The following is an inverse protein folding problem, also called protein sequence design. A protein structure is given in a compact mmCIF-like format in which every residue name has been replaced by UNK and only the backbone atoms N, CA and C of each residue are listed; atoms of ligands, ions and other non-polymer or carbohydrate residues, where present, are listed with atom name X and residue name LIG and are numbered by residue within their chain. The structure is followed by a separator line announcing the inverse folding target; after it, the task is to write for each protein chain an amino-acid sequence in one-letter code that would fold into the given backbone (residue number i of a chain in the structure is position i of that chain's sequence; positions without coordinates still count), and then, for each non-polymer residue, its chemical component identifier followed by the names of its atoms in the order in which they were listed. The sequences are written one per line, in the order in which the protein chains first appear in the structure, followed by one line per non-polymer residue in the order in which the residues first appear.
data_IF_443602603005
#
_entry.id   IF_443602603005
#
_cell.length_a   1.000
_cell.length_b   1.000
_cell.length_c   1.000
_cell.angle_alpha   90.00
_cell.angle_beta   90.00
_cell.angle_gamma   90.00
#
_symmetry.space_group_name_H-M   'P 1'
#
loop_
_entity.id
_entity.type
_entity.pdbx_description
1 polymer ?
#
# COMPACT_ATOMS: atom_id res chain seq x y z
N UNK A 1 -8.89 -4.73 5.39
CA UNK A 1 -10.02 -3.65 4.98
C UNK A 1 -9.16 -2.87 3.98
N UNK A 2 -8.00 -2.17 4.00
CA UNK A 2 -7.36 -1.13 2.62
C UNK A 2 -7.14 -1.70 1.67
N UNK A 3 -7.06 -3.15 2.07
CA UNK A 3 -6.57 -3.88 0.65
C UNK A 3 -7.55 -4.44 -0.25
N UNK A 4 -9.09 -4.29 0.52
CA UNK A 4 -10.28 -4.67 -0.21
C UNK A 4 -10.60 -3.33 -1.50
N UNK A 5 -10.45 -2.49 -1.37
CA UNK A 5 -10.49 -0.96 -1.90
C UNK A 5 -10.37 -1.09 -3.09
N UNK A 6 -10.97 -0.69 -3.88
CA UNK A 6 -10.94 -0.24 -5.28
C UNK A 6 -9.58 0.43 -5.41
N UNK A 7 -9.30 1.53 -5.11
CA UNK A 7 -7.88 2.36 -4.94
C UNK A 7 -6.61 2.08 -4.16
N UNK A 8 -6.97 0.97 -3.67
CA UNK A 8 -5.69 0.15 -3.27
C UNK A 8 -4.51 -0.08 -3.74
N UNK A 9 -3.18 0.28 -3.98
CA UNK A 9 -2.09 -0.07 -4.09
C UNK A 9 -1.21 -0.83 -3.48
N UNK A 10 -1.82 -0.81 -1.64
CA UNK A 10 -1.19 -1.64 -0.98
C UNK A 10 -0.40 -0.65 0.08
N UNK A 11 0.63 -1.11 0.19
CA UNK A 11 1.86 -1.10 1.51
C UNK A 11 3.10 -0.90 1.16
N UNK A 12 3.93 -0.25 1.52
CA UNK A 12 5.90 -0.08 1.56
C UNK A 12 6.15 -0.75 2.75
N UNK A 13 7.05 -0.91 3.26
CA UNK A 13 7.80 -1.10 4.80
C UNK A 13 8.38 -1.92 5.04
N UNK A 14 8.49 -2.30 6.13
CA UNK A 14 9.98 -3.19 6.64
C UNK A 14 10.97 -2.58 7.22
N UNK A 15 12.11 -3.45 8.01
CA UNK A 15 12.99 -3.13 8.42
C UNK A 15 14.38 -2.62 7.26
N UNK A 16 15.26 -1.61 8.59
CA UNK A 16 16.40 -1.24 7.28
C UNK A 16 16.95 -2.72 6.76
N UNK A 17 17.55 -2.67 5.20
CA UNK A 17 17.71 -3.39 4.54
C UNK A 17 16.78 -4.49 3.77
N UNK A 18 15.66 -4.72 4.30
CA UNK A 18 14.77 -5.36 4.22
C UNK A 18 13.33 -4.88 4.06
N UNK A 19 13.32 -4.00 2.79
CA UNK A 19 11.74 -3.77 2.43
C UNK A 19 10.98 -4.40 1.47
N UNK A 20 9.63 -4.42 1.71
CA UNK A 20 8.75 -4.78 1.09
C UNK A 20 7.74 -4.07 0.13
N UNK A 21 7.10 -4.78 -0.55
CA UNK A 21 5.84 -3.97 -1.24
C UNK A 21 4.86 -5.41 -1.03
N UNK A 22 3.87 -5.00 -0.20
CA UNK A 22 2.79 -5.66 0.25
C UNK A 22 1.69 -5.24 -0.42
N UNK A 23 0.74 -6.48 -1.44
CA UNK A 23 -0.25 -6.18 -2.74
C UNK A 23 -1.64 -6.55 -2.05
N UNK A 24 -1.10 -7.47 -0.74
CA UNK A 24 -2.81 -7.94 -0.15
C UNK A 24 -2.43 -9.26 0.91
N UNK A 25 -3.39 -10.06 0.98
CA UNK A 25 -3.21 -10.77 2.37
C UNK A 25 -4.36 -12.33 1.38
N UNK A 26 -3.73 -13.52 2.26
CA UNK A 26 -4.57 -14.72 1.91
C UNK A 26 -5.98 -15.14 2.76
N UNK A 27 -6.81 -15.90 2.43
CA UNK A 27 -7.46 -16.47 3.48
C UNK A 27 -7.11 -17.20 4.88
N UNK A 28 -5.62 -17.50 4.69
CA UNK A 28 -4.88 -17.48 5.91
C UNK A 28 -4.43 -16.72 6.82
N UNK A 29 -4.82 -15.62 6.54
CA UNK A 29 -3.97 -14.38 7.16
C UNK A 29 -2.86 -14.05 7.10
N UNK A 30 -2.09 -14.62 5.88
CA UNK A 30 -0.77 -13.80 5.77
C UNK A 30 -0.83 -12.92 4.70
N UNK A 31 0.22 -11.68 4.76
CA UNK A 31 0.61 -11.40 3.92
C UNK A 31 1.14 -11.40 2.70
N UNK A 32 0.80 -10.92 1.60
CA UNK A 32 1.25 -11.45 0.17
C UNK A 32 1.77 -10.16 -0.70
N UNK A 33 3.41 -10.51 -0.75
CA UNK A 33 4.18 -9.35 -0.79
C UNK A 33 5.10 -9.52 -1.97
N UNK A 34 5.58 -8.79 -2.81
CA UNK A 34 6.99 -8.03 -3.40
C UNK A 34 8.02 -8.42 -2.72
N UNK A 35 9.04 -9.16 -3.38
CA UNK A 35 10.69 -8.78 -2.93
C UNK A 35 11.82 -8.11 -3.81
N UNK A 36 12.40 -7.24 -3.40
CA UNK A 36 13.37 -6.30 -4.10
C UNK A 36 14.70 -6.90 -3.85
N UNK A 37 15.37 -7.92 -3.21
CA UNK A 37 16.11 -8.25 -2.27
C UNK A 37 17.13 -9.10 -3.62
N UNK A 38 16.48 -9.45 -4.67
CA UNK A 38 16.92 -10.34 -5.60
C UNK A 38 18.08 -9.10 -6.91
N UNK A 39 19.54 -9.58 -6.84
CA UNK A 39 20.06 -8.72 -7.78
C UNK A 39 20.08 -9.61 -9.12
N UNK A 40 19.64 -8.60 -9.92
CA UNK A 40 19.48 -8.97 -11.38
C UNK A 40 20.03 -8.38 -12.26
N UNK A 41 20.69 -8.86 -13.57
CA UNK A 41 21.52 -7.88 -14.39
C UNK A 41 20.68 -6.49 -15.37
N UNK A 42 21.42 -5.96 -15.44
CA UNK A 42 21.08 -4.53 -16.37
C UNK A 42 20.15 -4.83 -17.53
N UNK A 43 18.75 -4.58 -17.65
CA UNK A 43 18.16 -4.55 -19.51
C UNK A 43 17.89 -3.52 -20.43
N UNK A 44 18.74 -3.69 -21.09
CA UNK A 44 19.12 -2.36 -21.87
C UNK A 44 17.82 -2.05 -22.68
N UNK A 45 17.30 -0.74 -22.72
CA UNK A 45 15.87 -0.25 -23.04
C UNK A 45 16.05 0.88 -23.88
N UNK A 46 17.01 0.59 -24.79
CA UNK A 46 17.39 1.36 -25.89
C UNK A 46 16.63 0.32 -26.95
N UNK A 47 16.59 -0.99 -27.51
CA UNK A 47 16.04 -1.85 -28.24
C UNK A 47 14.63 -2.11 -27.45
N UNK A 48 13.52 -2.96 -28.59
CA UNK A 48 12.84 -3.59 -27.52
C UNK A 48 13.23 -4.72 -26.44
N UNK A 49 13.02 -3.68 -25.38
CA UNK A 49 13.57 -4.44 -24.35
C UNK A 49 12.18 -5.32 -23.78
N UNK A 50 13.20 -6.84 -23.10
CA UNK A 50 12.31 -8.01 -22.38
C UNK A 50 12.07 -7.30 -21.15
N UNK A 51 10.77 -7.75 -20.98
CA UNK A 51 9.92 -7.33 -19.58
C UNK A 51 9.83 -8.75 -18.89
N UNK A 52 10.58 -9.79 -18.84
CA UNK A 52 10.62 -10.95 -18.15
C UNK A 52 11.03 -10.86 -16.96
N UNK A 53 11.82 -10.05 -16.61
CA UNK A 53 12.82 -9.46 -15.01
C UNK A 53 12.15 -9.06 -14.05
N UNK A 54 11.03 -8.39 -14.99
CA UNK A 54 10.09 -7.14 -13.73
C UNK A 54 8.96 -8.10 -13.98
N UNK A 55 8.50 -9.07 -14.05
CA UNK A 55 7.32 -10.20 -13.80
C UNK A 55 7.77 -11.25 -12.30
N UNK A 56 7.19 -11.14 -11.47
CA UNK A 56 7.04 -11.87 -10.43
C UNK A 56 6.27 -13.15 -10.84
N UNK A 57 7.12 -14.44 -11.09
CA UNK A 57 6.54 -15.45 -11.22
C UNK A 57 6.03 -16.13 -10.01
N UNK A 58 6.34 -16.06 -8.30
CA UNK A 58 6.02 -16.46 -7.28
C UNK A 58 5.93 -15.18 -6.42
N UNK A 59 4.28 -15.06 -5.84
CA UNK A 59 4.46 -14.82 -4.47
C UNK A 59 4.72 -15.08 -3.29
N UNK A 60 5.68 -14.25 -2.50
CA UNK A 60 6.05 -14.81 -1.34
C UNK A 60 5.17 -13.91 -0.03
N UNK A 61 4.98 -15.18 0.49
CA UNK A 61 4.13 -14.87 1.99
C UNK A 61 4.54 -14.93 3.53
N UNK A 62 4.35 -13.78 4.33
CA UNK A 62 4.71 -13.68 5.67
C UNK A 62 3.43 -13.48 6.47
N UNK A 63 3.58 -13.72 7.55
CA UNK A 63 2.74 -13.36 9.25
C UNK A 63 2.49 -12.07 9.45
N UNK A 64 1.36 -11.56 9.53
CA UNK A 64 1.12 -10.19 10.02
C UNK A 64 2.03 -9.62 11.36
N UNK A 65 2.42 -10.97 11.97
CA UNK A 65 3.15 -10.94 13.06
C UNK A 65 4.82 -10.32 12.90
N UNK A 66 4.87 -10.70 11.78
CA UNK A 66 6.36 -10.26 11.34
C UNK A 66 6.62 -8.79 10.70
N UNK A 67 5.40 -8.17 10.73
CA UNK A 67 5.21 -6.88 9.55
C UNK A 67 6.08 -5.85 10.69
N UNK A 68 6.92 -5.25 9.83
CA UNK A 68 7.55 -3.73 10.75
C UNK A 68 6.14 -2.49 10.76
N UNK A 69 6.15 -2.42 11.78
CA UNK A 69 4.53 -1.07 12.42
C UNK A 69 5.70 0.40 11.40
N UNK A 70 6.33 0.51 10.69
CA UNK A 70 6.57 1.58 9.68
C UNK A 70 6.33 0.82 8.60
N UNK A 71 5.03 1.81 8.41
CA UNK A 71 4.39 1.22 7.08
C UNK A 71 3.71 2.59 6.41
N UNK A 72 3.81 2.76 4.89
CA UNK A 72 3.30 3.46 4.27
C UNK A 72 2.34 2.95 3.47
N UNK A 73 1.00 3.82 3.22
CA UNK A 73 -0.81 2.75 2.59
C UNK A 73 -0.98 3.58 1.34
N UNK A 74 -0.65 2.97 0.39
CA UNK A 74 -0.75 3.83 -0.81
C UNK A 74 -2.61 3.69 -1.56
N UNK A 75 -3.09 4.97 -2.25
CA UNK A 75 -4.36 4.91 -2.84
C UNK A 75 -3.94 5.50 -3.82
N UNK A 76 -4.80 5.11 -5.18
CA UNK A 76 -4.77 6.44 -6.48
C UNK A 76 -6.34 6.21 -6.76
N UNK A 77 -6.57 7.29 -6.89
CA UNK A 77 -7.82 7.84 -7.59
C UNK A 77 -7.44 8.65 -8.58
N UNK A 78 -8.54 7.94 -10.00
CA UNK A 78 -7.68 8.64 -11.30
C UNK A 78 -9.00 10.02 -11.49
N UNK A 79 -9.79 9.54 -10.98
CA UNK A 79 -11.35 10.83 -11.06
C UNK A 79 -10.72 11.15 -9.48
N UNK A 80 -11.48 12.37 -9.22
CA UNK A 80 -12.59 13.29 -8.06
C UNK A 80 -13.58 11.95 -7.71
N UNK A 81 -14.10 11.41 -8.87
CA UNK A 81 -15.46 10.47 -8.33
C UNK A 81 -14.73 9.34 -7.35
N UNK A 82 -13.64 8.93 -7.94
CA UNK A 82 -12.64 7.63 -7.33
C UNK A 82 -12.05 7.81 -5.70
N UNK A 83 -12.00 9.23 -5.72
CA UNK A 83 -11.37 9.88 -4.21
C UNK A 83 -12.50 9.98 -2.92
N UNK A 84 -13.53 10.66 -3.78
CA UNK A 84 -14.96 10.77 -2.99
C UNK A 84 -15.61 9.33 -2.44
N UNK A 85 -15.50 8.46 -3.64
CA UNK A 85 -15.77 7.14 -3.28
C UNK A 85 -14.68 6.01 -2.14
N UNK A 86 -13.72 6.75 -2.43
CA UNK A 86 -12.32 6.07 -1.00
C UNK A 86 -12.56 6.85 0.04
N UNK A 87 -12.81 7.86 -0.03
CA UNK A 87 -13.48 8.72 1.22
C UNK A 87 -14.73 8.27 2.08
N UNK A 88 -15.78 7.95 0.86
CA UNK A 88 -17.07 7.29 1.74
C UNK A 88 -16.80 6.08 1.93
N UNK A 89 -15.97 5.13 1.39
CA UNK A 89 -16.01 3.67 1.86
C UNK A 89 -15.01 3.44 2.95
N UNK A 90 -13.72 4.22 3.51
CA UNK A 90 -13.27 4.46 4.54
C UNK A 90 -14.07 4.83 5.46
N UNK A 91 -14.78 6.02 5.66
CA UNK A 91 -15.32 6.57 6.86
C UNK A 91 -16.62 5.59 7.55
N UNK A 92 -16.99 5.04 6.21
CA UNK A 92 -18.24 3.72 6.85
C UNK A 92 -17.35 2.41 7.47
N UNK A 93 -16.02 2.05 7.28
CA UNK A 93 -15.24 0.96 7.32
C UNK A 93 -14.68 1.09 8.16
N UNK A 94 -13.95 2.49 9.06
CA UNK A 94 -13.02 2.80 9.81
C UNK A 94 -12.99 1.70 11.15
N UNK A 95 -12.01 1.08 11.76
CA UNK A 95 -12.36 0.52 12.99
C UNK A 95 -12.33 1.14 14.20
N UNK A 96 -13.26 1.28 15.46
CA UNK A 96 -13.04 1.90 16.44
C UNK A 96 -11.66 2.61 16.97
N UNK A 97 -10.64 1.67 16.90
CA UNK A 97 -9.51 2.37 16.55
C UNK A 97 -9.00 2.18 15.30
N UNK A 98 -8.55 3.45 15.00
CA UNK A 98 -8.41 3.81 13.11
C UNK A 98 -6.85 3.70 13.24
N UNK A 99 -5.93 3.56 12.19
CA UNK A 99 -4.45 3.47 12.08
C UNK A 99 -4.59 4.88 11.61
N UNK A 100 -5.58 5.67 10.69
CA UNK A 100 -5.40 6.98 10.08
C UNK A 100 -6.81 7.67 10.31
N UNK A 101 -6.70 9.10 10.64
CA UNK A 101 -8.10 9.80 10.36
C UNK A 101 -8.33 10.29 8.85
N UNK A 102 -9.84 10.95 9.19
CA UNK A 102 -9.71 11.41 8.00
C UNK A 102 -10.94 12.89 8.04
N UNK A 103 -10.04 14.19 7.75
CA UNK A 103 -10.83 15.57 8.42
C UNK A 103 -10.96 15.99 7.30
N UNK A 104 -12.28 16.48 7.41
CA UNK A 104 -12.84 17.40 5.86
C UNK A 104 -12.29 19.04 5.78
N UNK A 105 -11.57 19.43 7.23
CA UNK A 105 -10.67 21.00 7.32
C UNK A 105 -9.40 20.48 7.92
N UNK A 106 -8.49 21.09 7.81
CA UNK A 106 -7.09 21.39 8.21
C UNK A 106 -7.49 21.34 10.16
N UNK A 107 -6.98 20.56 11.11
CA UNK A 107 -7.24 20.33 12.02
C UNK A 107 -6.57 21.52 12.76
N UNK A 108 -5.21 22.32 12.02
CA UNK A 108 -4.82 23.40 12.61
C UNK A 108 -5.34 25.13 12.35
N UNK A 109 -6.01 24.92 11.11
CA UNK A 109 -7.24 25.83 10.88
C UNK A 109 -8.06 26.64 11.79
N UNK A 110 -8.72 25.45 13.08
CA UNK A 110 -9.39 25.93 14.11
C UNK A 110 -8.45 26.37 15.40
N UNK A 111 -7.39 26.42 15.29
CA UNK A 111 -6.45 27.22 16.26
C UNK A 111 -6.53 28.71 16.23
N UNK A 112 -6.76 29.34 15.01
CA UNK A 112 -6.40 30.86 15.44
C UNK A 112 -7.96 31.41 15.41
N UNK A 113 -9.11 30.96 16.18
CA UNK A 113 -10.20 31.47 16.83
C UNK A 113 -10.19 31.57 18.41
N UNK A 114 -9.40 31.60 19.07
CA UNK A 114 -8.97 31.78 20.66
C UNK A 114 -8.54 33.44 20.60
#
# INVERSE_FOLDING_TARGET
LCFRLPQTLGCIGGKPSHAHYFIGYSETDELLYLDPHVTQPHVDTTSTADDMSYHCGRINRMKFSGLDPSLALGFACKTEAEFEDLITKLKKNLPSKPMFEICQSNPFDMRGQE
#
